data_IF_734365015737
#
_entry.id   IF_734365015737
#
_cell.length_a   1.000
_cell.length_b   1.000
_cell.length_c   1.000
_cell.angle_alpha   90.00
_cell.angle_beta   90.00
_cell.angle_gamma   90.00
#
_symmetry.space_group_name_H-M   'P 1'
#
loop_
_entity.id
_entity.type
_entity.pdbx_description
1 polymer ?
#
# COMPACT_ATOMS: atom_id res chain seq x y z
N UNK A 1 -10.88 19.07 16.18
CA UNK A 1 -9.86 18.53 15.14
C UNK A 1 -8.67 17.79 16.18
N UNK A 2 -8.42 16.96 15.70
CA UNK A 2 -7.71 15.65 16.54
C UNK A 2 -6.05 15.99 16.31
N UNK A 3 -5.82 15.75 17.96
CA UNK A 3 -3.70 16.73 17.56
C UNK A 3 -2.84 15.72 17.74
N UNK A 4 -1.63 15.63 17.18
CA UNK A 4 -1.08 14.75 17.98
C UNK A 4 -1.15 14.36 19.34
N UNK A 5 -0.91 14.94 20.39
CA UNK A 5 -1.38 14.66 21.46
C UNK A 5 -2.26 13.79 21.33
N UNK A 6 -3.50 14.10 21.01
CA UNK A 6 -4.66 13.08 21.35
C UNK A 6 -4.46 11.31 20.32
N UNK A 7 -3.60 11.38 19.61
CA UNK A 7 -2.97 10.16 19.16
C UNK A 7 -2.04 9.43 19.79
N UNK A 8 -1.22 10.32 20.09
CA UNK A 8 -0.02 9.46 21.36
C UNK A 8 -0.85 9.00 22.64
N UNK A 9 -2.19 9.34 23.12
CA UNK A 9 -2.80 8.80 24.24
C UNK A 9 -3.60 7.04 24.23
N UNK A 10 -4.05 6.90 22.26
CA UNK A 10 -4.29 5.87 22.01
C UNK A 10 -3.34 4.67 21.84
N UNK A 11 -3.89 3.86 22.28
CA UNK A 11 -3.13 2.67 22.35
C UNK A 11 -2.77 2.14 20.75
N UNK A 12 -1.79 1.03 20.41
CA UNK A 12 -1.51 0.36 19.13
C UNK A 12 -2.73 0.34 18.46
N UNK A 13 -3.99 -0.23 18.72
CA UNK A 13 -5.15 -0.98 18.75
C UNK A 13 -5.81 -0.12 17.99
N UNK A 14 -6.45 1.00 19.07
CA UNK A 14 -6.75 2.21 18.70
C UNK A 14 -6.55 2.99 17.86
N UNK A 15 -4.52 3.62 17.60
CA UNK A 15 -4.16 4.27 16.05
C UNK A 15 -4.65 2.94 14.90
N UNK A 16 -4.87 1.95 15.00
CA UNK A 16 -4.94 1.26 13.74
C UNK A 16 -6.19 1.14 13.29
N UNK A 17 -7.35 1.16 14.29
CA UNK A 17 -9.13 1.17 13.99
C UNK A 17 -8.87 2.85 13.64
N UNK A 18 -8.27 3.34 13.87
CA UNK A 18 -8.21 4.81 13.69
C UNK A 18 -8.03 5.88 12.21
N UNK A 19 -6.72 5.01 12.07
CA UNK A 19 -6.29 4.74 10.62
C UNK A 19 -7.14 4.42 9.60
N UNK A 20 -7.88 3.10 9.90
CA UNK A 20 -8.50 2.12 9.06
C UNK A 20 -9.99 3.09 8.86
N UNK A 21 -10.42 3.34 9.68
CA UNK A 21 -11.63 4.29 9.97
C UNK A 21 -11.71 5.46 8.75
N UNK A 22 -10.00 6.49 9.18
CA UNK A 22 -9.68 7.79 8.31
C UNK A 22 -9.91 7.09 6.68
N UNK A 23 -9.01 6.32 6.95
CA UNK A 23 -8.72 5.30 5.48
C UNK A 23 -10.65 5.41 4.66
N UNK A 24 -10.67 4.44 5.32
CA UNK A 24 -12.42 4.06 4.30
C UNK A 24 -12.76 5.80 4.18
N UNK A 25 -13.19 6.52 5.05
CA UNK A 25 -13.44 7.70 4.65
C UNK A 25 -13.04 8.22 3.39
N UNK A 26 -11.68 8.56 3.25
CA UNK A 26 -10.92 9.55 1.96
C UNK A 26 -11.13 8.67 1.27
N UNK A 27 -10.92 7.46 1.42
CA UNK A 27 -11.37 6.20 -0.16
C UNK A 27 -12.06 6.78 -0.72
N UNK A 28 -13.52 6.94 -0.30
CA UNK A 28 -14.68 7.59 -0.87
C UNK A 28 -15.43 8.27 -1.94
N UNK A 29 -13.92 9.52 -1.57
CA UNK A 29 -14.30 10.49 -2.07
C UNK A 29 -13.53 10.74 -4.16
N UNK A 30 -14.47 10.40 -4.63
CA UNK A 30 -14.09 10.89 -6.15
C UNK A 30 -13.74 12.39 -6.95
N UNK A 31 -12.99 12.39 -7.00
CA UNK A 31 -11.89 11.62 -8.24
C UNK A 31 -10.85 10.98 -7.36
N UNK A 32 -10.75 10.35 -7.72
CA UNK A 32 -9.27 9.30 -7.00
C UNK A 32 -8.09 9.90 -7.30
N UNK A 33 -7.34 10.62 -6.55
CA UNK A 33 -6.04 11.31 -6.71
C UNK A 33 -5.25 10.97 -7.94
N UNK A 34 -5.06 11.80 -9.20
CA UNK A 34 -4.23 10.94 -10.09
C UNK A 34 -2.87 10.31 -9.87
N UNK A 35 -2.95 9.01 -11.07
CA UNK A 35 -1.28 8.50 -10.64
C UNK A 35 -0.28 9.35 -11.33
N UNK A 36 0.66 9.88 -10.51
CA UNK A 36 1.50 10.53 -10.08
C UNK A 36 2.44 10.17 -11.82
N UNK A 37 2.87 10.89 -12.55
CA UNK A 37 3.08 11.10 -13.52
C UNK A 37 4.09 9.39 -14.21
N UNK A 38 5.29 9.53 -13.15
CA UNK A 38 5.93 8.26 -12.93
C UNK A 38 5.48 7.19 -12.79
N UNK A 39 4.26 6.65 -12.50
CA UNK A 39 3.83 5.23 -12.63
C UNK A 39 3.51 4.22 -13.75
N UNK A 40 3.13 5.17 -14.66
CA UNK A 40 3.10 4.44 -16.12
C UNK A 40 4.26 4.35 -16.82
N UNK A 41 5.26 4.65 -16.32
CA UNK A 41 6.84 4.01 -16.80
C UNK A 41 6.99 3.38 -15.74
N UNK A 42 7.18 3.34 -14.49
CA UNK A 42 7.24 1.45 -13.72
C UNK A 42 6.45 0.47 -14.25
N UNK A 43 5.04 0.84 -14.66
CA UNK A 43 4.35 -0.15 -15.25
C UNK A 43 4.67 -0.98 -16.38
N UNK A 44 5.23 0.13 -17.20
CA UNK A 44 5.53 -0.49 -18.69
C UNK A 44 7.19 -1.55 -18.38
N UNK A 45 7.99 -0.28 -17.66
CA UNK A 45 9.29 -1.23 -17.65
C UNK A 45 9.28 -2.76 -16.46
N UNK A 46 8.00 -3.06 -16.06
CA UNK A 46 7.54 -4.31 -14.92
C UNK A 46 6.94 -4.82 -16.30
N UNK A 47 6.15 -4.24 -17.32
CA UNK A 47 5.55 -5.53 -18.38
C UNK A 47 6.60 -6.40 -19.32
N UNK A 48 7.57 -4.98 -19.62
CA UNK A 48 8.79 -5.57 -20.45
C UNK A 48 9.59 -6.73 -19.66
N UNK A 49 9.67 -6.38 -18.64
CA UNK A 49 10.91 -7.37 -17.86
C UNK A 49 10.53 -8.49 -17.87
N UNK A 50 8.74 -8.86 -17.26
CA UNK A 50 8.00 -9.86 -17.65
C UNK A 50 7.94 -10.49 -19.10
N UNK A 51 7.54 -9.81 -20.08
CA UNK A 51 7.92 -10.41 -21.41
C UNK A 51 8.90 -10.83 -21.83
N UNK A 52 9.94 -10.55 -21.18
CA UNK A 52 11.55 -11.12 -20.92
C UNK A 52 12.14 -11.82 -20.32
N UNK A 53 10.84 -12.80 -19.56
CA UNK A 53 11.16 -13.26 -18.62
C UNK A 53 11.94 -12.90 -17.27
N UNK A 54 12.26 -12.09 -17.23
CA UNK A 54 13.33 -11.40 -16.11
C UNK A 54 12.45 -11.20 -14.55
N UNK A 55 11.34 -11.34 -14.89
CA UNK A 55 10.53 -10.60 -13.58
C UNK A 55 9.75 -11.73 -13.59
N UNK A 56 9.44 -12.61 -12.51
CA UNK A 56 8.28 -13.65 -12.16
C UNK A 56 6.87 -13.15 -11.37
N UNK A 57 5.95 -13.75 -12.04
CA UNK A 57 4.90 -13.01 -11.14
C UNK A 57 4.97 -14.22 -10.18
N UNK A 58 4.16 -13.70 -8.50
CA UNK A 58 4.14 -14.97 -7.36
C UNK A 58 3.34 -14.91 -6.84
N UNK A 59 2.63 -16.24 -6.53
CA UNK A 59 1.56 -15.94 -5.80
C UNK A 59 1.38 -15.47 -4.38
N UNK A 60 0.12 -14.46 -4.00
CA UNK A 60 0.19 -13.49 -3.03
C UNK A 60 0.13 -14.20 -1.32
N UNK A 61 0.19 -15.18 -1.77
CA UNK A 61 0.43 -15.79 -0.12
C UNK A 61 2.15 -16.49 -0.17
N UNK A 62 2.36 -17.03 -1.07
CA UNK A 62 3.76 -17.45 -1.31
C UNK A 62 5.20 -16.02 -0.64
N UNK A 63 4.38 -15.03 -1.82
CA UNK A 63 5.22 -13.61 -1.70
C UNK A 63 5.28 -13.23 0.28
N UNK A 64 3.89 -13.13 0.94
CA UNK A 64 3.96 -12.92 2.04
C UNK A 64 4.84 -14.15 2.72
N UNK A 65 4.53 -15.57 2.33
CA UNK A 65 5.63 -16.37 3.22
C UNK A 65 6.92 -15.95 3.08
N UNK A 66 7.69 -15.14 2.34
CA UNK A 66 8.74 -15.19 1.73
C UNK A 66 9.41 -13.90 2.60
N UNK A 67 8.44 -12.72 2.83
CA UNK A 67 8.62 -11.69 3.35
C UNK A 67 8.58 -11.84 4.84
N UNK A 68 7.64 -12.82 5.49
CA UNK A 68 7.91 -13.16 7.00
C UNK A 68 8.81 -14.24 7.57
N UNK A 69 9.30 -14.52 6.57
CA UNK A 69 10.81 -15.46 6.38
C UNK A 69 12.11 -14.98 5.73
N UNK A 70 12.80 -13.79 6.20
CA UNK A 70 13.97 -13.06 5.67
C UNK A 70 14.92 -13.86 5.96
N UNK A 71 15.76 -14.22 4.59
CA UNK A 71 17.21 -15.42 4.64
C UNK A 71 17.92 -14.44 5.97
#
# INVERSE_FOLDING_TARGET
MITHADIEKMSREEKLRAMEALWQEISKEEPAPESPAWHGEVLEQTRSRVAAGTEQVMDWEEAKRRLRSPD
#
